data_IF_798045864644
#
_entry.id   IF_798045864644
#
_cell.length_a   1.000
_cell.length_b   1.000
_cell.length_c   1.000
_cell.angle_alpha   90.00
_cell.angle_beta   90.00
_cell.angle_gamma   90.00
#
_symmetry.space_group_name_H-M   'P 1'
#
loop_
_entity.id
_entity.type
_entity.pdbx_description
1 polymer ?
#
# COMPACT_ATOMS: atom_id res chain seq x y z
N UNK A 1 -38.21 -1.63 -9.67
CA UNK A 1 -36.68 -0.62 -9.78
C UNK A 1 -36.48 -0.21 -11.03
N UNK A 2 -36.04 -0.98 -12.48
CA UNK A 2 -36.04 -0.10 -13.68
C UNK A 2 -36.48 1.36 -13.73
N UNK A 3 -37.47 0.99 -13.73
CA UNK A 3 -38.95 2.02 -13.93
C UNK A 3 -38.32 3.37 -13.01
N UNK A 4 -37.71 3.20 -11.69
CA UNK A 4 -37.42 4.10 -10.56
C UNK A 4 -36.35 4.91 -10.41
N UNK A 5 -35.23 4.43 -11.72
CA UNK A 5 -34.37 5.29 -12.12
C UNK A 5 -34.25 6.56 -11.96
N UNK A 6 -35.16 7.21 -12.38
CA UNK A 6 -34.75 8.74 -12.84
C UNK A 6 -34.93 9.56 -11.70
N UNK A 7 -35.97 8.85 -10.71
CA UNK A 7 -36.23 9.10 -9.09
C UNK A 7 -35.13 8.61 -8.11
N UNK A 8 -34.30 7.56 -8.12
CA UNK A 8 -33.62 6.75 -7.64
C UNK A 8 -32.01 6.71 -8.15
N UNK A 9 -31.06 8.00 -8.32
CA UNK A 9 -29.89 8.23 -9.17
C UNK A 9 -28.99 6.77 -8.86
N UNK A 10 -28.75 6.70 -7.68
CA UNK A 10 -28.23 4.94 -7.16
C UNK A 10 -28.24 3.96 -7.71
N UNK A 11 -29.99 3.79 -8.34
CA UNK A 11 -30.44 2.45 -8.17
C UNK A 11 -29.85 1.58 -9.35
N UNK A 12 -29.12 2.33 -10.50
CA UNK A 12 -28.34 1.53 -11.78
C UNK A 12 -27.61 0.83 -10.81
N UNK A 13 -26.59 0.88 -9.31
CA UNK A 13 -25.98 -0.01 -9.32
C UNK A 13 -26.54 -1.28 -8.21
N UNK A 14 -27.43 -1.30 -7.93
CA UNK A 14 -27.99 -2.25 -6.95
C UNK A 14 -29.07 -2.93 -7.94
N UNK A 15 -29.04 -3.28 -9.09
CA UNK A 15 -30.04 -4.23 -9.79
C UNK A 15 -29.64 -5.01 -10.70
N UNK A 16 -28.05 -5.14 -11.16
CA UNK A 16 -27.51 -5.96 -11.93
C UNK A 16 -27.03 -7.24 -11.48
N UNK A 17 -27.01 -7.48 -10.23
CA UNK A 17 -26.60 -8.77 -8.96
C UNK A 17 -27.59 -9.68 -9.47
N UNK A 18 -28.93 -9.20 -9.52
CA UNK A 18 -29.90 -9.76 -9.43
C UNK A 18 -30.60 -10.38 -10.38
N UNK A 19 -29.98 -9.29 -11.97
CA UNK A 19 -29.88 -9.94 -13.42
C UNK A 19 -29.38 -10.85 -13.91
N UNK A 20 -28.37 -10.98 -13.22
CA UNK A 20 -27.06 -12.16 -13.51
C UNK A 20 -27.28 -13.26 -12.94
N UNK A 21 -27.67 -13.56 -11.57
CA UNK A 21 -28.68 -14.29 -10.93
C UNK A 21 -29.66 -14.88 -11.96
N UNK A 22 -30.56 -13.85 -12.37
CA UNK A 22 -31.47 -14.86 -13.29
C UNK A 22 -31.10 -15.40 -14.43
N UNK A 23 -29.76 -14.90 -15.28
CA UNK A 23 -29.38 -15.00 -16.48
C UNK A 23 -29.18 -16.55 -16.12
N UNK A 24 -28.07 -16.40 -15.19
CA UNK A 24 -27.62 -17.65 -15.12
C UNK A 24 -28.36 -19.11 -14.54
N UNK A 25 -29.75 -18.61 -13.57
CA UNK A 25 -30.71 -19.83 -13.56
C UNK A 25 -31.73 -20.01 -14.78
N UNK A 26 -31.73 -19.41 -15.65
CA UNK A 26 -32.45 -19.11 -16.78
C UNK A 26 -31.73 -19.79 -17.62
N UNK A 27 -30.33 -20.30 -17.82
CA UNK A 27 -29.33 -21.12 -18.86
C UNK A 27 -29.06 -22.30 -17.61
N UNK A 28 -29.63 -22.20 -16.90
CA UNK A 28 -29.45 -23.83 -16.10
C UNK A 28 -30.77 -24.64 -16.34
N UNK A 29 -31.70 -23.97 -15.93
CA UNK A 29 -32.84 -24.60 -16.65
C UNK A 29 -33.54 -24.34 -18.02
N UNK A 30 -32.59 -24.45 -18.98
CA UNK A 30 -32.88 -24.13 -20.62
C UNK A 30 -33.96 -23.33 -20.37
N UNK A 31 -34.60 -22.31 -20.05
CA UNK A 31 -35.09 -21.24 -20.81
C UNK A 31 -36.58 -21.37 -19.75
N UNK A 32 -35.98 -22.26 -19.10
CA UNK A 32 -37.56 -22.07 -18.50
C UNK A 32 -38.44 -21.15 -17.18
N UNK A 33 -38.95 -20.23 -17.53
CA UNK A 33 -39.15 -19.07 -16.67
C UNK A 33 -39.98 -19.45 -15.15
N UNK A 34 -40.68 -20.66 -15.49
CA UNK A 34 -41.19 -20.61 -13.81
C UNK A 34 -40.43 -21.77 -12.78
N UNK A 35 -39.08 -21.88 -13.51
CA UNK A 35 -38.41 -23.11 -12.43
C UNK A 35 -37.60 -21.87 -11.35
N UNK A 36 -37.63 -22.17 -9.86
CA UNK A 36 -37.11 -21.51 -9.00
C UNK A 36 -35.60 -21.25 -9.49
N UNK A 37 -34.75 -20.07 -8.77
CA UNK A 37 -34.04 -19.44 -8.80
C UNK A 37 -33.30 -19.33 -7.27
N UNK A 38 -31.98 -19.46 -7.39
CA UNK A 38 -31.41 -19.09 -6.17
C UNK A 38 -30.60 -17.58 -6.05
N UNK A 39 -30.88 -16.40 -5.16
CA UNK A 39 -30.17 -15.48 -4.98
C UNK A 39 -28.55 -15.94 -4.38
N UNK A 40 -27.77 -14.73 -5.40
CA UNK A 40 -26.47 -15.06 -4.10
C UNK A 40 -27.24 -13.48 -3.23
N UNK A 41 -25.54 -13.67 -2.13
CA UNK A 41 -25.80 -13.22 -0.92
C UNK A 41 -25.52 -11.34 -1.70
N UNK A 42 -25.27 -11.24 -2.78
CA UNK A 42 -24.74 -10.07 -3.08
C UNK A 42 -26.09 -9.60 -3.52
N UNK A 43 -26.58 -10.43 -4.53
CA UNK A 43 -27.95 -9.66 -4.77
C UNK A 43 -29.41 -9.82 -3.59
N UNK A 44 -29.00 -10.43 -2.86
CA UNK A 44 -29.98 -10.03 -1.81
C UNK A 44 -29.26 -9.20 -0.77
N UNK A 45 -28.51 -8.59 -0.63
CA UNK A 45 -27.61 -7.27 -0.33
C UNK A 45 -28.12 -5.95 -1.15
N UNK A 46 -28.05 -6.27 -2.92
CA UNK A 46 -28.76 -4.90 -3.73
C UNK A 46 -30.26 -4.96 -3.41
N UNK A 47 -30.56 -6.03 -3.04
CA UNK A 47 -32.66 -5.93 -2.68
C UNK A 47 -32.64 -5.57 -1.38
N UNK A 48 -32.25 -5.72 -0.34
CA UNK A 48 -31.94 -4.94 0.59
C UNK A 48 -31.72 -3.61 0.89
N UNK A 49 -30.82 -3.18 0.01
CA UNK A 49 -30.53 -1.67 -0.42
C UNK A 49 -31.83 -1.22 -1.00
N UNK A 50 -32.98 -1.52 -1.87
CA UNK A 50 -33.83 -1.21 -2.32
C UNK A 50 -34.71 -1.12 -1.69
N UNK A 51 -34.95 -1.92 -0.37
CA UNK A 51 -35.72 -2.10 0.50
C UNK A 51 -35.90 -0.60 1.57
N UNK A 52 -34.63 -0.64 2.18
CA UNK A 52 -34.00 0.59 2.67
C UNK A 52 -34.09 1.96 1.87
N UNK A 53 -34.04 2.39 1.03
CA UNK A 53 -33.66 3.19 -0.05
C UNK A 53 -35.35 3.84 -0.71
N UNK A 54 -35.88 3.04 -1.39
CA UNK A 54 -37.02 3.36 -1.84
C UNK A 54 -37.95 4.43 -1.55
N UNK A 55 -38.19 4.63 -1.06
CA UNK A 55 -39.57 5.28 -0.14
C UNK A 55 -38.70 6.90 0.22
N UNK A 56 -37.23 6.89 0.54
CA UNK A 56 -36.39 8.27 1.11
C UNK A 56 -35.34 8.57 -0.29
N UNK A 57 -35.34 8.13 -1.12
CA UNK A 57 -34.34 8.17 -2.19
C UNK A 57 -34.37 9.68 -2.95
N UNK A 58 -34.16 10.73 -2.78
CA UNK A 58 -34.00 11.71 -3.63
C UNK A 58 -33.06 11.66 -4.81
N UNK A 59 -33.44 12.68 -5.82
CA UNK A 59 -32.66 13.19 -7.06
C UNK A 59 -32.49 14.58 -6.95
N UNK A 60 -31.37 15.19 -7.10
CA UNK A 60 -31.04 16.19 -7.24
C UNK A 60 -31.23 16.65 -9.22
N UNK A 61 -32.27 17.51 -9.22
CA UNK A 61 -32.44 17.57 -10.29
C UNK A 61 -31.72 18.72 -11.38
N UNK A 62 -30.90 19.50 -10.81
CA UNK A 62 -30.13 20.55 -11.07
C UNK A 62 -28.82 19.98 -10.29
N UNK A 63 -27.96 19.54 -10.49
CA UNK A 63 -26.78 19.39 -9.90
C UNK A 63 -25.64 20.86 -10.68
N UNK A 64 -24.78 21.04 -9.24
CA UNK A 64 -23.46 21.98 -9.75
C UNK A 64 -22.78 21.47 -10.26
N UNK A 65 -22.21 22.04 -10.92
CA UNK A 65 -20.88 22.39 -12.16
C UNK A 65 -19.43 21.30 -11.21
N UNK A 66 -18.69 20.66 -11.80
CA UNK A 66 -17.78 19.58 -11.77
C UNK A 66 -16.92 20.84 -11.32
N UNK A 67 -16.46 20.27 -9.67
CA UNK A 67 -15.14 21.46 -9.47
C UNK A 67 -13.83 21.53 -10.09
N UNK A 68 -13.79 20.23 -10.58
CA UNK A 68 -12.50 20.21 -11.61
C UNK A 68 -13.08 18.73 -12.09
N UNK A 69 -11.48 18.66 -13.34
CA UNK A 69 -11.57 17.88 -13.91
C UNK A 69 -10.33 16.45 -13.58
N UNK A 70 -10.74 15.17 -13.56
CA UNK A 70 -9.84 14.18 -13.46
C UNK A 70 -9.28 13.14 -14.72
N UNK A 71 -8.55 12.96 -15.26
CA UNK A 71 -7.64 12.68 -16.23
C UNK A 71 -7.38 11.20 -15.81
N UNK A 72 -7.75 9.88 -15.94
CA UNK A 72 -7.03 8.80 -16.23
C UNK A 72 -6.85 8.27 -17.48
N UNK A 73 -5.65 7.14 -17.37
CA UNK A 73 -5.29 5.95 -18.44
C UNK A 73 -4.64 5.15 -17.91
N UNK A 74 -4.52 4.09 -18.84
CA UNK A 74 -4.31 2.66 -18.44
C UNK A 74 -3.25 2.35 -19.44
N UNK A 75 -1.76 1.78 -19.25
CA UNK A 75 -1.03 0.67 -20.07
C UNK A 75 -1.66 -0.64 -19.59
N UNK A 76 -0.87 -1.59 -20.28
CA UNK A 76 -0.72 -3.10 -19.69
C UNK A 76 -0.11 -2.97 -18.84
N UNK A 77 1.10 -2.31 -18.30
CA UNK A 77 1.79 -2.33 -17.07
C UNK A 77 1.46 -1.63 -16.11
N UNK A 78 1.08 -0.64 -16.03
CA UNK A 78 0.40 0.71 -15.23
C UNK A 78 -0.53 1.33 -15.41
N UNK A 79 -0.70 1.81 -14.25
CA UNK A 79 -2.29 3.63 -14.70
C UNK A 79 -1.57 4.40 -14.37
N UNK A 80 -2.65 5.49 -14.59
CA UNK A 80 -1.79 6.99 -14.93
C UNK A 80 -3.10 7.69 -14.55
N UNK A 81 -2.71 8.58 -13.72
CA UNK A 81 -3.89 10.05 -13.44
C UNK A 81 -3.51 11.09 -13.47
N UNK A 82 -3.92 12.33 -13.59
CA UNK A 82 -4.11 13.92 -14.17
C UNK A 82 -4.89 14.36 -12.73
N UNK A 83 -5.03 15.15 -11.73
CA UNK A 83 -6.15 16.37 -12.16
C UNK A 83 -5.67 17.74 -12.29
N UNK A 84 -6.63 18.27 -12.70
CA UNK A 84 -6.09 19.26 -13.64
C UNK A 84 -5.71 20.43 -12.93
N UNK A 85 -6.91 20.80 -12.23
CA UNK A 85 -7.04 22.17 -11.15
C UNK A 85 -5.94 22.35 -10.14
N UNK A 86 -4.99 20.94 -9.81
CA UNK A 86 -3.78 21.50 -8.63
C UNK A 86 -2.77 20.63 -9.82
N UNK A 87 -2.90 20.34 -10.75
CA UNK A 87 -2.06 19.74 -11.56
C UNK A 87 -0.95 18.70 -10.73
N UNK A 88 -1.55 18.06 -9.95
CA UNK A 88 -1.42 16.94 -9.64
C UNK A 88 -1.27 15.54 -10.25
N UNK A 89 -0.23 14.60 -10.25
CA UNK A 89 -0.35 13.54 -10.70
C UNK A 89 -0.03 12.18 -10.21
N UNK A 90 -0.45 11.25 -10.52
CA UNK A 90 -0.08 9.89 -9.78
C UNK A 90 -0.24 8.93 -10.59
N UNK A 91 0.49 7.53 -10.76
CA UNK A 91 0.72 6.57 -11.75
C UNK A 91 1.56 5.50 -10.43
N UNK A 92 1.10 4.00 -10.92
CA UNK A 92 1.84 3.09 -10.36
C UNK A 92 1.70 1.76 -11.17
N UNK A 93 2.51 0.95 -11.00
CA UNK A 93 2.82 -0.18 -11.68
C UNK A 93 1.59 -1.33 -11.55
N UNK A 94 0.56 -2.14 -12.20
CA UNK A 94 -0.30 -2.95 -12.02
C UNK A 94 0.83 -4.48 -11.40
N UNK A 95 0.09 -5.20 -9.90
CA UNK A 95 0.36 -6.34 -9.58
C UNK A 95 0.44 -7.03 -10.47
N UNK A 96 0.97 -8.18 -10.73
CA UNK A 96 1.24 -9.57 -11.67
C UNK A 96 -0.49 -9.80 -11.85
N UNK A 97 -1.64 -9.93 -10.94
CA UNK A 97 -2.77 -10.40 -11.28
C UNK A 97 -3.51 -9.73 -12.20
N UNK A 98 -2.76 -7.94 -11.51
CA UNK A 98 -3.98 -7.15 -11.63
C UNK A 98 -3.72 -7.04 -13.68
N UNK A 99 -2.34 -6.73 -13.73
CA UNK A 99 -2.00 -7.00 -15.11
C UNK A 99 -2.34 -7.94 -16.20
N UNK A 100 -2.88 -9.34 -15.47
CA UNK A 100 -3.35 -9.83 -16.55
C UNK A 100 -4.71 -10.05 -16.74
N UNK A 101 -5.51 -9.04 -16.21
CA UNK A 101 -6.64 -8.75 -16.34
C UNK A 101 -7.01 -7.86 -17.84
N UNK A 102 -8.20 -7.74 -18.75
CA UNK A 102 -8.57 -7.58 -20.00
C UNK A 102 -8.43 -5.98 -19.75
N UNK A 103 -7.87 -5.43 -21.04
CA UNK A 103 -7.68 -4.04 -20.89
C UNK A 103 -8.46 -3.32 -20.31
N UNK A 104 -9.82 -3.63 -20.84
CA UNK A 104 -11.26 -2.85 -20.34
C UNK A 104 -11.34 -2.70 -18.99
N UNK A 105 -10.72 -4.05 -18.27
CA UNK A 105 -11.37 -4.03 -16.75
C UNK A 105 -9.75 -2.92 -16.36
N UNK A 106 -8.88 -2.92 -17.22
CA UNK A 106 -7.34 -2.08 -16.65
C UNK A 106 -7.64 -0.59 -17.03
N UNK A 107 -8.71 0.06 -17.78
CA UNK A 107 -9.03 0.88 -17.73
C UNK A 107 -10.23 1.79 -16.49
N UNK A 108 -11.24 0.87 -16.40
CA UNK A 108 -11.73 0.91 -15.43
C UNK A 108 -11.11 1.37 -14.09
N UNK A 109 -10.43 0.47 -13.76
CA UNK A 109 -9.75 0.36 -12.64
C UNK A 109 -8.52 1.68 -12.70
N UNK A 110 -7.58 1.97 -13.60
CA UNK A 110 -7.48 3.31 -13.64
C UNK A 110 -8.19 4.52 -13.30
N UNK A 111 -9.95 4.38 -13.78
CA UNK A 111 -10.65 5.54 -12.42
C UNK A 111 -10.47 5.35 -11.16
N UNK A 112 -10.48 4.18 -11.17
CA UNK A 112 -10.40 3.91 -9.29
C UNK A 112 -9.61 4.54 -8.60
N UNK A 113 -8.11 3.89 -8.97
CA UNK A 113 -6.82 4.32 -9.05
C UNK A 113 -6.64 5.94 -8.51
N UNK A 114 -6.91 6.41 -9.95
CA UNK A 114 -6.88 7.91 -10.15
C UNK A 114 -7.60 8.64 -8.99
N UNK A 115 -9.01 8.79 -8.16
CA UNK A 115 -10.06 8.86 -8.03
C UNK A 115 -9.36 8.75 -6.50
N UNK A 116 -8.61 7.41 -5.60
CA UNK A 116 -8.64 7.27 -4.62
C UNK A 116 -7.05 7.78 -4.23
N UNK A 117 -6.44 7.60 -5.37
CA UNK A 117 -4.89 8.19 -5.44
C UNK A 117 -5.03 9.99 -4.90
N UNK A 118 -5.46 10.73 -6.07
CA UNK A 118 -5.90 12.35 -6.54
C UNK A 118 -6.91 12.83 -5.64
N UNK A 119 -8.01 12.00 -5.04
CA UNK A 119 -8.99 12.67 -4.63
C UNK A 119 -9.93 11.68 -3.37
N UNK A 120 -8.67 11.29 -2.47
CA UNK A 120 -8.72 10.46 -0.96
C UNK A 120 -9.58 11.73 -0.23
N UNK A 121 -8.98 12.75 -0.18
CA UNK A 121 -9.35 13.37 1.15
C UNK A 121 -10.61 14.61 0.42
N UNK A 122 -11.42 14.39 -0.52
CA UNK A 122 -12.31 15.43 -0.96
C UNK A 122 -13.45 14.04 -1.02
N UNK A 123 -14.42 15.40 -0.41
CA UNK A 123 -15.82 14.84 -0.23
C UNK A 123 -17.03 15.89 -0.54
N UNK A 124 -18.09 15.69 -0.56
CA UNK A 124 -19.43 16.47 -1.13
C UNK A 124 -19.05 17.55 -2.25
N UNK A 125 -18.37 16.76 -3.29
CA UNK A 125 -18.38 17.40 -4.46
C UNK A 125 -18.48 17.09 -5.53
N UNK A 126 -18.32 17.18 -7.08
CA UNK A 126 -18.64 16.50 -7.64
C UNK A 126 -17.54 16.55 -8.88
N UNK A 127 -16.91 15.70 -9.27
CA UNK A 127 -15.80 15.11 -10.15
C UNK A 127 -16.24 14.82 -11.79
N UNK A 128 -15.54 15.25 -12.71
CA UNK A 128 -15.57 14.71 -13.96
C UNK A 128 -14.22 13.89 -14.45
N UNK A 129 -14.64 12.99 -14.64
CA UNK A 129 -14.10 11.64 -14.90
C UNK A 129 -13.70 12.19 -16.47
N UNK A 130 -12.26 12.09 -16.94
CA UNK A 130 -12.06 11.79 -18.63
C UNK A 130 -11.08 10.77 -18.59
N UNK A 131 -11.86 10.13 -19.59
CA UNK A 131 -11.36 8.74 -19.82
C UNK A 131 -11.21 8.15 -21.79
N UNK A 132 -10.16 8.14 -22.31
CA UNK A 132 -10.28 7.57 -23.74
C UNK A 132 -10.66 6.52 -24.50
N UNK A 133 -10.76 5.49 -23.12
CA UNK A 133 -11.84 4.16 -23.59
C UNK A 133 -13.33 4.50 -23.32
N UNK A 134 -14.37 4.32 -24.73
CA UNK A 134 -15.30 4.33 -24.34
C UNK A 134 -15.85 3.13 -23.63
N UNK A 135 -15.28 1.97 -23.62
CA UNK A 135 -16.00 1.22 -22.81
C UNK A 135 -15.92 1.86 -21.50
N UNK A 136 -15.21 2.00 -20.61
CA UNK A 136 -14.81 1.89 -19.72
C UNK A 136 -16.33 3.66 -19.21
N UNK A 137 -15.87 4.32 -20.03
CA UNK A 137 -16.86 5.59 -19.95
C UNK A 137 -18.35 5.17 -19.54
N UNK A 138 -18.52 4.24 -20.59
CA UNK A 138 -19.83 3.36 -20.61
C UNK A 138 -20.19 2.52 -18.96
N UNK A 139 -19.32 1.73 -18.85
CA UNK A 139 -19.53 1.55 -17.29
C UNK A 139 -19.98 2.08 -16.32
N UNK A 140 -18.69 3.10 -15.98
CA UNK A 140 -18.97 4.06 -15.01
C UNK A 140 -20.00 4.70 -15.25
N UNK A 141 -20.16 5.74 -15.97
CA UNK A 141 -21.34 6.41 -16.57
C UNK A 141 -22.94 5.88 -16.18
N UNK A 142 -23.05 4.55 -16.33
CA UNK A 142 -24.46 3.58 -16.21
C UNK A 142 -24.31 3.01 -14.81
N UNK A 143 -23.14 3.07 -13.96
CA UNK A 143 -22.89 2.35 -12.88
C UNK A 143 -22.61 0.94 -13.00
N UNK A 144 -22.24 0.40 -13.92
CA UNK A 144 -21.81 -1.04 -14.14
C UNK A 144 -22.23 -1.46 -15.48
N UNK A 145 -22.52 -2.68 -16.24
CA UNK A 145 -23.14 -3.34 -17.35
C UNK A 145 -23.04 -4.40 -17.28
N UNK A 146 -23.95 -5.79 -17.76
CA UNK A 146 -24.02 -7.07 -17.99
C UNK A 146 -23.16 -7.68 -18.94
N UNK A 147 -22.27 -6.86 -19.09
CA UNK A 147 -21.45 -8.20 -20.51
C UNK A 147 -19.79 -8.67 -19.82
N UNK A 148 -19.44 -7.92 -18.76
CA UNK A 148 -18.16 -8.28 -18.11
C UNK A 148 -18.33 -8.00 -16.75
N UNK A 149 -18.65 -9.39 -15.72
CA UNK A 149 -18.59 -9.12 -14.75
C UNK A 149 -17.67 -8.74 -13.40
N UNK A 150 -16.20 -8.65 -14.64
CA UNK A 150 -14.93 -7.78 -13.82
C UNK A 150 -15.31 -6.63 -13.95
N UNK A 151 -15.86 -5.69 -15.30
CA UNK A 151 -16.02 -4.69 -15.42
C UNK A 151 -16.85 -3.92 -14.94
N UNK A 152 -18.02 -5.10 -14.46
CA UNK A 152 -19.10 -4.70 -13.47
C UNK A 152 -18.80 -4.58 -11.65
N UNK A 153 -17.81 -5.08 -11.55
CA UNK A 153 -17.25 -5.14 -9.89
C UNK A 153 -16.62 -4.08 -9.88
N UNK A 154 -15.52 -3.55 -10.62
CA UNK A 154 -14.76 -2.33 -10.76
C UNK A 154 -15.42 -0.99 -10.68
N UNK A 155 -16.82 -1.20 -11.72
CA UNK A 155 -17.19 0.00 -12.05
C UNK A 155 -17.99 0.14 -10.80
N UNK A 156 -18.57 -0.78 -9.61
CA UNK A 156 -19.55 -0.63 -8.79
C UNK A 156 -18.52 -0.18 -7.32
N UNK A 157 -17.55 -0.59 -7.54
CA UNK A 157 -16.33 -0.42 -6.57
C UNK A 157 -15.94 1.43 -6.46
N UNK A 158 -15.91 2.10 -7.67
CA UNK A 158 -15.71 3.26 -7.81
C UNK A 158 -16.99 4.14 -7.34
N UNK A 159 -18.15 3.62 -7.66
CA UNK A 159 -19.62 4.23 -7.12
C UNK A 159 -19.14 4.35 -5.56
N UNK A 160 -19.25 3.12 -5.11
CA UNK A 160 -19.47 2.77 -3.56
C UNK A 160 -18.41 3.74 -3.23
N UNK A 161 -17.37 3.97 -3.26
CA UNK A 161 -16.11 4.96 -3.03
C UNK A 161 -16.72 6.15 -3.03
N UNK A 162 -17.45 6.45 -4.16
CA UNK A 162 -18.21 8.21 -4.31
C UNK A 162 -19.18 8.30 -3.08
N UNK A 163 -19.93 7.60 -3.56
CA UNK A 163 -21.09 7.50 -2.35
C UNK A 163 -20.27 7.81 -0.97
N UNK A 164 -19.59 6.91 -0.33
CA UNK A 164 -19.16 6.96 1.13
C UNK A 164 -18.54 8.24 1.25
N UNK A 165 -18.17 9.07 0.31
CA UNK A 165 -17.67 10.07 0.20
C UNK A 165 -18.78 11.51 0.04
N UNK A 166 -19.61 11.04 -0.46
CA UNK A 166 -21.05 11.90 -0.90
C UNK A 166 -20.34 12.75 -2.11
N UNK A 167 -19.73 12.05 -2.78
CA UNK A 167 -19.04 12.38 -4.14
C UNK A 167 -20.02 11.89 -5.24
N UNK A 168 -20.65 13.18 -6.26
CA UNK A 168 -20.93 12.75 -7.64
C UNK A 168 -20.12 12.64 -8.30
N UNK A 169 -20.51 11.60 -9.64
CA UNK A 169 -19.10 11.23 -11.03
C UNK A 169 -19.70 11.87 -11.61
N UNK A 170 -19.00 12.73 -12.80
CA UNK A 170 -19.65 12.45 -14.36
C UNK A 170 -18.67 12.02 -15.08
N UNK A 171 -18.40 11.23 -16.60
CA UNK A 171 -17.51 10.59 -17.05
C UNK A 171 -18.02 11.01 -18.20
N UNK A 172 -16.62 11.57 -19.23
CA UNK A 172 -16.90 11.93 -20.58
C UNK A 172 -15.99 11.38 -21.20
N UNK A 173 -15.73 11.01 -22.75
CA UNK A 173 -14.68 10.44 -23.32
C UNK A 173 -13.60 11.41 -23.60
N UNK A 174 -12.54 11.42 -23.72
CA UNK A 174 -11.27 12.74 -24.44
C UNK A 174 -10.94 11.38 -25.22
N UNK A 175 -10.25 12.62 -26.58
CA UNK A 175 -9.61 11.70 -27.50
C UNK A 175 -8.00 11.24 -26.99
N UNK A 176 -7.39 10.18 -26.83
CA UNK A 176 -6.18 9.89 -26.33
C UNK A 176 -5.04 11.25 -26.59
N UNK A 177 -4.68 11.98 -28.01
CA UNK A 177 -4.19 12.69 -28.38
C UNK A 177 -4.20 14.21 -27.09
N UNK A 178 -5.49 13.94 -26.43
CA UNK A 178 -5.51 15.00 -25.60
C UNK A 178 -5.41 14.77 -24.05
N UNK A 179 -5.18 13.12 -24.07
CA UNK A 179 -5.02 12.47 -22.38
C UNK A 179 -3.13 12.46 -22.22
N UNK A 180 -2.67 13.34 -22.82
CA UNK A 180 -1.13 13.24 -22.89
C UNK A 180 -0.34 12.88 -21.62
N UNK A 181 -0.64 13.71 -20.26
CA UNK A 181 -0.50 13.69 -19.19
C UNK A 181 -0.35 12.28 -18.46
N UNK A 182 -1.81 11.71 -18.12
CA UNK A 182 -2.23 10.39 -18.28
C UNK A 182 -1.71 9.36 -18.23
N UNK A 183 -1.73 9.12 -19.55
CA UNK A 183 -0.75 8.43 -20.84
C UNK A 183 0.87 8.25 -20.33
N UNK A 184 1.16 9.24 -19.88
CA UNK A 184 2.87 9.44 -19.49
C UNK A 184 2.84 8.80 -18.63
N UNK A 185 2.36 9.08 -17.59
CA UNK A 185 1.98 8.52 -16.05
C UNK A 185 1.71 6.56 -15.61
N UNK A 186 0.99 6.36 -16.97
CA UNK A 186 0.68 4.98 -17.10
C UNK A 186 1.90 4.26 -17.82
N UNK A 187 2.73 5.00 -18.62
CA UNK A 187 4.30 4.26 -19.26
C UNK A 187 5.06 4.38 -18.91
N UNK A 188 5.15 5.68 -17.55
CA UNK A 188 6.48 5.94 -16.74
C UNK A 188 7.20 4.38 -16.16
N UNK A 189 8.58 4.47 -16.86
CA UNK A 189 9.11 3.27 -16.16
C UNK A 189 9.30 3.73 -14.50
N UNK A 190 9.06 2.21 -13.72
CA UNK A 190 8.90 2.93 -12.05
C UNK A 190 10.52 2.21 -11.96
N UNK A 191 11.32 3.02 -11.19
CA UNK A 191 12.24 2.16 -10.09
C UNK A 191 12.55 0.82 -9.43
N UNK A 192 12.76 0.32 -10.00
CA UNK A 192 12.70 -1.27 -9.27
C UNK A 192 13.75 -1.54 -8.03
N UNK A 193 14.45 -0.48 -7.58
CA UNK A 193 15.38 -0.17 -6.64
C UNK A 193 14.64 0.26 -5.62
N UNK A 194 13.57 0.70 -5.20
CA UNK A 194 12.94 1.42 -4.41
C UNK A 194 11.82 0.04 -3.48
N UNK A 195 11.24 -0.57 -4.28
CA UNK A 195 10.30 -1.46 -4.69
C UNK A 195 10.57 -2.78 -3.59
N UNK A 196 12.06 -2.99 -3.67
CA UNK A 196 12.62 -4.01 -2.22
C UNK A 196 11.80 -4.52 -1.71
N UNK A 197 11.28 -5.49 -1.19
CA UNK A 197 10.58 -5.63 0.39
C UNK A 197 11.43 -6.93 1.10
N UNK A 198 11.28 -6.72 2.29
CA UNK A 198 11.50 -8.20 3.30
C UNK A 198 10.61 -9.34 3.02
N UNK A 199 11.10 -10.48 2.18
CA UNK A 199 9.99 -11.47 2.65
C UNK A 199 9.26 -11.86 3.10
N UNK A 200 8.14 -11.96 2.62
CA UNK A 200 6.95 -11.79 3.82
C UNK A 200 6.75 -12.94 4.73
N UNK A 201 7.44 -14.07 4.50
CA UNK A 201 7.84 -15.19 6.18
C UNK A 201 8.74 -14.42 6.52
N UNK A 202 9.49 -13.81 6.17
CA UNK A 202 10.57 -13.10 6.69
C UNK A 202 10.01 -12.13 7.67
N UNK A 203 9.45 -11.70 7.15
CA UNK A 203 8.76 -10.06 8.12
C UNK A 203 7.92 -10.87 9.05
N UNK A 204 6.93 -11.63 8.55
CA UNK A 204 6.12 -12.39 9.56
C UNK A 204 6.78 -12.85 10.93
N UNK A 205 8.00 -13.83 10.69
CA UNK A 205 8.99 -14.30 11.70
C UNK A 205 8.81 -13.14 12.82
N UNK A 206 9.87 -12.36 11.79
CA UNK A 206 10.85 -11.22 12.47
C UNK A 206 9.48 -10.40 13.15
N UNK A 207 8.62 -9.66 13.39
CA UNK A 207 7.28 -8.91 13.70
C UNK A 207 6.86 -10.17 14.99
N UNK A 208 6.60 -11.57 14.96
CA UNK A 208 6.81 -12.41 15.98
C UNK A 208 7.91 -12.34 17.16
N UNK A 209 8.57 -12.03 16.91
CA UNK A 209 10.14 -12.02 17.83
C UNK A 209 10.11 -10.63 18.86
N UNK A 210 9.40 -10.17 18.26
CA UNK A 210 9.19 -8.81 19.00
C UNK A 210 8.21 -8.36 19.67
N UNK A 211 7.86 -8.02 21.10
CA UNK A 211 6.77 -7.61 21.46
C UNK A 211 5.93 -6.06 20.97
N UNK A 212 6.47 -5.54 19.92
CA UNK A 212 6.01 -4.40 19.76
C UNK A 212 5.75 -4.66 18.00
N UNK A 213 4.36 -4.42 18.04
CA UNK A 213 3.13 -4.16 17.17
C UNK A 213 2.87 -3.14 16.56
N UNK A 214 4.03 -3.24 14.96
CA UNK A 214 3.85 -2.11 13.91
C UNK A 214 1.88 -2.08 13.32
N UNK A 215 1.32 -0.59 13.40
CA UNK A 215 0.08 -0.71 12.66
C UNK A 215 0.42 0.34 11.27
N UNK A 216 1.37 0.36 11.48
CA UNK A 216 1.61 1.38 9.58
C UNK A 216 2.77 0.99 8.97
N UNK A 217 2.50 0.57 7.86
CA UNK A 217 4.43 0.77 7.03
C UNK A 217 4.67 2.29 6.29
N UNK A 218 5.75 2.51 6.88
CA UNK A 218 5.95 4.23 6.65
C UNK A 218 6.68 4.52 5.21
N UNK A 219 7.03 3.51 4.75
CA UNK A 219 7.89 3.58 3.30
C UNK A 219 7.41 2.39 2.53
N UNK A 220 6.15 2.35 2.26
CA UNK A 220 5.59 1.46 1.19
C UNK A 220 5.20 1.79 0.35
N UNK A 221 5.06 1.29 -0.94
CA UNK A 221 4.21 1.33 -2.24
C UNK A 221 2.96 0.04 -2.08
N UNK A 222 1.81 0.18 -2.79
CA UNK A 222 0.43 -0.99 -2.47
C UNK A 222 1.31 -1.90 -2.71
N UNK A 223 2.29 -2.02 -3.50
CA UNK A 223 2.75 -3.52 -3.98
C UNK A 223 3.92 -4.39 -2.96
N UNK A 224 4.60 -3.51 -2.45
CA UNK A 224 5.18 -3.52 -1.34
C UNK A 224 5.26 -3.79 0.27
N UNK A 225 4.06 -3.06 0.69
CA UNK A 225 3.65 -2.95 1.88
C UNK A 225 3.59 -4.29 2.74
N UNK A 226 3.94 -4.15 3.55
CA UNK A 226 4.17 -5.73 4.84
C UNK A 226 2.77 -5.44 5.97
N UNK A 227 2.11 -4.25 5.84
CA UNK A 227 1.02 -3.90 6.71
C UNK A 227 0.51 -2.77 6.04
N UNK A 228 -1.31 -3.42 6.53
CA UNK A 228 -2.62 -2.88 5.73
C UNK A 228 -2.79 -1.10 5.01
N UNK A 229 -1.96 -0.90 6.36
CA UNK A 229 -1.91 0.74 6.52
C UNK A 229 -0.58 1.07 6.03
N UNK A 230 -0.38 1.84 4.96
CA UNK A 230 1.15 2.17 5.06
C UNK A 230 1.43 3.77 4.36
N UNK A 231 2.05 4.38 3.78
CA UNK A 231 2.25 5.29 3.57
C UNK A 231 3.65 5.62 2.34
N UNK A 232 3.30 6.00 1.16
CA UNK A 232 3.60 6.24 0.25
C UNK A 232 4.60 7.10 -0.28
N UNK A 233 5.85 7.47 -1.31
CA UNK A 233 6.07 8.43 -1.53
C UNK A 233 5.53 9.65 -2.44
N UNK A 234 4.54 8.76 -3.59
CA UNK A 234 4.05 9.59 -4.36
C UNK A 234 2.19 9.14 -3.90
N UNK A 235 1.59 9.88 -4.55
CA UNK A 235 -0.13 9.64 -4.21
C UNK A 235 -0.05 8.10 -4.86
N UNK A 236 -0.87 7.13 -4.21
CA UNK A 236 -1.09 6.54 -4.37
C UNK A 236 -2.49 5.58 -3.49
N UNK A 237 -3.34 4.54 -4.83
CA UNK A 237 -4.33 4.38 -4.29
C UNK A 237 -4.43 3.64 -2.74
N UNK A 238 -5.41 3.72 -1.75
CA UNK A 238 -5.68 3.77 -0.25
C UNK A 238 -4.28 3.56 0.28
N UNK A 239 -3.43 4.74 0.29
CA UNK A 239 -2.33 4.98 0.80
C UNK A 239 -2.97 5.83 2.32
N UNK A 240 -2.28 5.56 3.02
CA UNK A 240 -3.02 6.79 4.30
C UNK A 240 -2.46 8.44 4.04
N UNK A 241 -1.37 8.38 3.83
CA UNK A 241 -0.51 9.73 3.80
C UNK A 241 0.77 9.32 2.64
N UNK A 242 1.50 10.28 2.23
CA UNK A 242 1.89 10.64 0.97
C UNK A 242 3.47 11.24 1.70
N UNK A 243 4.23 10.76 1.42
CA UNK A 243 6.07 11.39 2.01
C UNK A 243 5.93 11.08 3.27
N UNK A 244 5.95 10.16 3.92
CA UNK A 244 6.43 9.54 5.12
C UNK A 244 7.05 10.93 6.57
N UNK A 245 7.71 11.40 5.74
CA UNK A 245 8.66 12.61 6.43
C UNK A 245 7.43 14.04 6.20
N UNK A 246 6.23 14.15 6.01
CA UNK A 246 5.28 14.92 6.09
C UNK A 246 4.56 14.79 7.57
N UNK A 247 4.24 13.14 7.81
CA UNK A 247 3.57 12.56 9.06
C UNK A 247 4.43 13.04 10.18
N UNK A 248 3.34 13.28 11.34
CA UNK A 248 3.98 13.31 12.77
C UNK A 248 3.72 12.17 13.42
N UNK A 249 4.99 10.70 13.41
CA UNK A 249 5.62 9.71 14.01
C UNK A 249 5.09 10.17 15.92
N UNK A 250 5.12 10.81 16.26
CA UNK A 250 4.75 10.38 17.40
C UNK A 250 4.04 9.89 18.21
N UNK A 251 2.93 9.33 17.39
CA UNK A 251 1.76 8.56 17.64
C UNK A 251 1.28 7.42 16.67
N UNK A 252 2.53 6.92 16.26
CA UNK A 252 2.65 6.03 14.86
C UNK A 252 3.36 4.58 15.61
N UNK A 253 2.44 3.61 15.60
CA UNK A 253 4.02 2.18 16.01
C UNK A 253 4.28 2.18 13.99
N UNK A 254 5.45 2.68 13.79
CA UNK A 254 5.83 2.47 12.50
C UNK A 254 6.58 1.13 12.10
N UNK A 255 6.42 0.22 10.97
CA UNK A 255 7.34 -0.33 10.43
C UNK A 255 8.03 0.66 9.27
N UNK A 256 9.29 0.26 9.42
CA UNK A 256 10.40 0.91 8.32
C UNK A 256 11.27 0.39 7.89
N UNK A 257 10.89 0.07 6.45
CA UNK A 257 11.97 -0.03 5.63
C UNK A 257 12.43 0.55 4.42
N UNK A 258 12.81 1.62 4.89
CA UNK A 258 13.43 2.55 3.78
C UNK A 258 14.51 2.83 3.17
N UNK A 259 14.50 3.31 2.12
CA UNK A 259 15.35 3.77 1.04
C UNK A 259 17.10 3.93 1.59
N UNK A 260 18.24 3.02 1.95
CA UNK A 260 19.65 3.28 2.94
C UNK A 260 19.79 4.86 3.02
N UNK A 261 19.88 5.27 1.75
CA UNK A 261 20.09 6.70 1.66
C UNK A 261 19.58 7.75 2.97
N UNK A 262 18.43 6.98 3.09
CA UNK A 262 17.36 8.29 4.29
C UNK A 262 17.12 7.77 5.49
N UNK A 263 18.43 6.60 5.92
CA UNK A 263 18.41 6.04 7.12
C UNK A 263 18.76 7.23 7.98
N UNK A 264 19.72 8.52 7.76
CA UNK A 264 20.03 9.56 8.71
C UNK A 264 18.76 10.07 8.92
N UNK A 265 17.75 10.60 8.36
CA UNK A 265 17.26 11.38 8.31
C UNK A 265 15.73 10.98 9.06
N UNK A 266 15.83 9.25 8.70
CA UNK A 266 14.15 8.72 10.03
C UNK A 266 15.03 8.66 10.84
N UNK A 267 16.39 8.39 11.37
CA UNK A 267 16.82 8.34 12.83
C UNK A 267 16.37 10.03 13.54
N UNK A 268 16.55 11.21 12.92
CA UNK A 268 16.66 12.52 13.13
C UNK A 268 14.87 12.58 13.57
N UNK A 269 14.32 12.46 12.49
CA UNK A 269 12.62 12.24 12.40
C UNK A 269 12.61 11.58 13.92
N UNK A 270 12.68 10.57 13.97
CA UNK A 270 12.36 9.80 15.45
C UNK A 270 12.72 10.27 16.67
N UNK A 271 13.77 10.32 16.33
CA UNK A 271 14.69 11.45 17.75
C UNK A 271 13.90 13.37 17.87
N UNK A 272 13.26 13.51 17.17
CA UNK A 272 12.43 14.80 16.93
C UNK A 272 11.15 14.39 17.97
N UNK A 273 10.61 13.39 16.98
CA UNK A 273 9.55 13.21 17.27
C UNK A 273 8.81 11.49 18.62
N UNK A 274 10.06 12.04 19.32
CA UNK A 274 10.01 10.90 19.94
C UNK A 274 9.55 9.84 19.80
N UNK A 275 9.19 9.37 18.30
CA UNK A 275 8.80 7.90 17.76
C UNK A 275 9.31 6.85 18.14
N UNK A 276 8.15 5.52 18.22
CA UNK A 276 8.88 4.46 18.21
C UNK A 276 8.73 3.72 17.12
N UNK A 277 9.53 2.64 16.53
CA UNK A 277 9.52 1.64 15.43
C UNK A 277 10.37 0.09 15.29
N UNK A 278 9.48 -0.48 14.33
CA UNK A 278 10.63 -1.23 14.11
C UNK A 278 10.88 -1.38 12.99
N UNK A 279 12.85 -1.17 12.81
CA UNK A 279 13.48 -0.51 11.83
C UNK A 279 13.99 -1.12 11.27
N UNK A 280 14.52 -2.39 9.67
CA UNK A 280 15.19 -2.53 8.93
C UNK A 280 16.02 -1.68 8.80
N UNK A 281 17.34 -2.15 8.88
CA UNK A 281 18.53 -1.20 8.80
C UNK A 281 19.53 -2.62 8.11
N UNK A 282 20.72 -1.97 7.14
CA UNK A 282 21.54 -2.93 6.90
C UNK A 282 22.84 -2.93 7.96
N UNK A 283 22.96 -4.56 7.93
CA UNK A 283 24.37 -3.98 9.32
C UNK A 283 25.79 -4.13 8.77
N UNK A 284 26.15 -2.67 8.99
CA UNK A 284 26.89 -1.76 8.05
C UNK A 284 27.53 -1.02 9.16
N UNK A 285 28.78 -1.64 10.12
CA UNK A 285 28.91 -0.84 11.42
C UNK A 285 29.65 0.60 11.11
N UNK A 286 30.45 0.66 9.87
CA UNK A 286 31.41 1.96 9.37
C UNK A 286 30.34 3.14 9.05
N UNK A 287 28.87 2.62 9.02
CA UNK A 287 28.08 3.62 8.71
C UNK A 287 28.16 4.99 9.56
N UNK A 288 28.02 6.23 9.56
CA UNK A 288 27.94 7.04 10.50
C UNK A 288 26.22 7.49 11.27
N UNK A 289 25.41 6.83 10.58
CA UNK A 289 24.21 6.79 11.19
C UNK A 289 23.95 5.53 12.28
N UNK A 290 24.94 4.64 12.12
CA UNK A 290 25.17 3.39 12.64
C UNK A 290 24.96 3.20 14.33
N UNK A 291 26.30 4.38 14.83
CA UNK A 291 26.07 5.13 15.92
C UNK A 291 24.73 5.14 16.39
N UNK A 292 24.26 5.80 15.99
CA UNK A 292 22.98 6.87 16.22
C UNK A 292 21.65 5.78 16.13
N UNK A 293 21.52 4.84 15.54
CA UNK A 293 21.05 3.59 15.85
C UNK A 293 20.95 2.37 16.44
N UNK A 294 22.20 2.14 17.05
CA UNK A 294 22.53 1.62 18.43
C UNK A 294 22.02 2.03 19.40
N UNK A 295 22.28 3.16 19.75
CA UNK A 295 21.76 4.42 20.76
C UNK A 295 20.18 3.98 21.13
N UNK A 296 19.67 4.24 20.38
CA UNK A 296 18.62 4.24 20.11
C UNK A 296 17.68 3.05 20.48
N UNK A 297 18.83 1.73 20.38
CA UNK A 297 17.83 0.65 20.50
C UNK A 297 16.76 0.61 22.38
N UNK A 298 15.71 -0.08 21.91
CA UNK A 298 14.64 -0.25 23.33
C UNK A 298 14.83 -1.86 23.42
N UNK A 299 15.37 -2.87 22.67
CA UNK A 299 15.35 -4.17 22.33
C UNK A 299 16.61 -4.57 21.47
N UNK A 300 16.92 -6.22 21.62
CA UNK A 300 18.20 -6.35 21.23
C UNK A 300 17.73 -6.70 19.72
N UNK A 301 18.87 -6.30 19.12
CA UNK A 301 18.38 -6.35 17.42
C UNK A 301 18.88 -7.43 16.90
N UNK A 302 18.01 -8.00 16.07
CA UNK A 302 17.58 -9.25 15.22
C UNK A 302 18.58 -9.42 14.28
N UNK A 303 19.59 -10.10 14.02
CA UNK A 303 20.25 -10.07 12.92
C UNK A 303 19.54 -11.30 12.08
N UNK A 304 19.65 -10.59 10.70
CA UNK A 304 19.19 -11.26 9.48
C UNK A 304 19.97 -12.00 8.85
N UNK A 305 20.51 -13.14 8.55
CA UNK A 305 21.44 -13.59 7.29
C UNK A 305 21.15 -13.12 6.04
N UNK A 306 22.41 -12.97 5.34
CA UNK A 306 22.18 -12.71 3.96
C UNK A 306 21.79 -13.97 3.33
N UNK A 307 20.43 -13.94 2.34
CA UNK A 307 20.00 -15.26 1.13
C UNK A 307 19.36 -14.39 0.53
N UNK A 308 19.58 -15.45 -0.54
CA UNK A 308 18.94 -15.00 -2.28
C UNK A 308 18.06 -14.62 -2.00
N UNK A 309 16.85 -15.11 -1.39
CA UNK A 309 15.14 -15.12 -1.08
C UNK A 309 15.16 -13.81 0.21
N UNK A 310 16.21 -12.90 0.45
CA UNK A 310 15.97 -12.71 1.91
C UNK A 310 14.92 -11.32 0.93
N UNK A 311 15.07 -10.54 0.45
CA UNK A 311 14.78 -9.53 -0.40
C UNK A 311 13.81 -9.94 -1.85
N UNK A 312 12.52 -9.75 -2.02
CA UNK A 312 11.92 -9.66 -2.76
C UNK A 312 11.01 -8.51 -4.08
N UNK A 313 11.34 -8.52 -4.95
CA UNK A 313 10.33 -7.57 -6.10
C UNK A 313 9.03 -7.94 -6.10
N UNK A 314 8.09 -6.98 -5.87
CA UNK A 314 6.78 -8.01 -6.18
C UNK A 314 6.42 -7.93 -7.51
N UNK A 315 7.13 -6.87 -8.14
CA UNK A 315 6.61 -6.58 -9.83
C UNK A 315 7.60 -8.06 -10.69
N UNK A 316 8.80 -8.23 -10.35
CA UNK A 316 9.52 -9.50 -10.86
C UNK A 316 9.68 -10.91 -9.37
N UNK A 317 9.24 -11.31 -9.05
CA UNK A 317 9.36 -11.95 -7.60
C UNK A 317 10.76 -13.32 -8.17
N UNK A 318 11.12 -13.52 -8.95
CA UNK A 318 12.46 -14.18 -9.46
C UNK A 318 13.59 -13.25 -9.71
N UNK A 319 13.54 -12.14 -9.57
CA UNK A 319 14.41 -11.60 -9.47
C UNK A 319 15.89 -11.33 -8.36
N UNK A 320 16.59 -11.60 -8.43
CA UNK A 320 17.25 -11.93 -7.01
C UNK A 320 17.94 -10.45 -7.03
N UNK A 321 17.99 -9.57 -5.56
CA UNK A 321 18.59 -8.72 -4.76
C UNK A 321 20.13 -8.39 -5.29
N UNK A 322 20.19 -7.19 -6.21
CA UNK A 322 22.10 -7.56 -6.74
C UNK A 322 23.10 -7.42 -5.48
N UNK A 323 22.92 -6.78 -4.33
CA UNK A 323 23.48 -7.20 -3.19
C UNK A 323 23.11 -8.77 -2.02
N UNK A 324 22.89 -9.50 -2.38
CA UNK A 324 22.24 -10.44 -1.83
C UNK A 324 23.09 -11.10 -1.11
N UNK A 325 24.01 -11.67 -1.59
CA UNK A 325 25.79 -11.94 -1.39
C UNK A 325 26.47 -11.31 -0.06
N UNK A 326 26.05 -10.12 0.18
CA UNK A 326 26.82 -9.03 0.98
C UNK A 326 25.76 -7.80 1.83
N UNK A 327 24.22 -7.92 1.64
CA UNK A 327 23.62 -7.64 2.65
C UNK A 327 22.94 -8.55 3.18
N UNK A 328 23.38 -8.25 4.76
CA UNK A 328 23.21 -8.84 5.93
C UNK A 328 22.22 -7.46 6.45
N UNK A 329 20.99 -7.93 6.89
CA UNK A 329 20.31 -6.81 7.37
C UNK A 329 20.18 -7.06 9.37
N UNK A 330 19.67 -6.14 9.75
CA UNK A 330 19.30 -6.00 11.12
C UNK A 330 17.90 -5.44 11.26
N UNK A 331 16.71 -6.40 12.11
CA UNK A 331 15.49 -5.44 12.78
C UNK A 331 16.14 -4.84 13.97
N UNK A 332 15.80 -3.69 14.13
CA UNK A 332 15.97 -2.77 15.06
C UNK A 332 14.84 -2.43 15.89
N UNK A 333 14.43 -2.74 17.04
CA UNK A 333 13.09 -1.83 17.62
C UNK A 333 13.83 -0.68 18.34
N UNK A 334 13.80 0.62 17.43
CA UNK A 334 14.43 1.74 17.74
C UNK A 334 13.43 2.69 18.37
N UNK A 335 13.55 3.24 19.32
CA UNK A 335 12.52 5.12 19.97
C UNK A 335 13.28 5.95 20.38
N UNK A 336 13.10 7.01 20.33
CA UNK A 336 13.81 8.67 20.50
C UNK A 336 13.23 8.89 21.53
N UNK A 337 12.49 7.97 22.59
CA UNK A 337 12.17 8.28 24.09
C UNK A 337 13.42 8.01 24.84
N UNK A 338 14.29 8.65 25.50
CA UNK A 338 15.21 8.69 25.65
C UNK A 338 15.30 7.85 27.16
N UNK A 339 14.13 8.17 28.07
CA UNK A 339 13.92 6.94 28.98
C UNK A 339 14.03 5.39 28.77
N UNK A 340 13.06 5.24 27.89
CA UNK A 340 13.13 3.86 26.91
C UNK A 340 14.38 3.34 27.01
N UNK A 341 15.70 3.81 26.03
CA UNK A 341 16.94 3.83 25.79
C UNK A 341 17.47 3.35 27.00
N UNK A 342 17.57 4.68 27.87
CA UNK A 342 18.18 4.45 29.27
C UNK A 342 17.83 3.34 29.89
N UNK A 343 16.37 2.65 30.01
CA UNK A 343 15.77 1.52 30.72
C UNK A 343 16.45 -0.08 29.96
N UNK A 344 16.51 0.11 28.46
CA UNK A 344 16.41 -0.56 27.78
C UNK A 344 18.47 -0.86 27.99
N UNK A 345 19.87 -0.08 27.82
CA UNK A 345 20.90 -0.15 28.36
C UNK A 345 21.36 -0.37 29.72
N UNK A 346 20.23 -0.14 30.85
CA UNK A 346 20.84 -0.47 32.29
C UNK A 346 20.14 -1.97 32.08
N UNK A 347 20.07 -3.25 31.11
CA UNK A 347 19.80 -4.33 31.40
C UNK A 347 20.93 -4.94 30.71
N UNK A 348 22.32 -4.39 29.81
CA UNK A 348 23.73 -4.45 29.05
C UNK A 348 24.34 -4.64 29.87
N UNK A 349 25.36 -5.64 29.71
CA UNK A 349 26.71 -5.91 30.05
C UNK A 349 27.44 -4.43 29.77
N UNK A 350 27.99 -3.87 31.00
CA UNK A 350 29.61 -3.60 30.72
C UNK A 350 30.79 -4.25 30.01
N UNK A 351 31.28 -3.49 28.75
CA UNK A 351 32.32 -4.44 28.29
C UNK A 351 33.64 -3.98 29.13
N UNK A 352 34.00 -4.89 29.57
CA UNK A 352 35.70 -4.30 30.08
C UNK A 352 36.86 -4.41 29.34
N UNK A 353 37.17 -2.79 28.96
CA UNK A 353 38.40 -2.97 28.26
C UNK A 353 39.15 -1.94 28.54
N UNK A 354 40.17 -2.63 29.69
CA UNK A 354 40.74 -1.81 30.27
C UNK A 354 42.13 -1.04 29.18
N UNK A 355 41.73 0.30 29.03
CA UNK A 355 42.57 0.99 28.73
C UNK A 355 44.06 1.30 28.50
N UNK A 356 44.81 0.29 29.50
CA UNK A 356 45.94 -0.37 29.76
C UNK A 356 46.89 -1.58 29.30
N UNK A 357 46.86 -1.60 28.14
CA UNK A 357 48.43 -2.74 27.30
C UNK A 357 48.46 -2.26 26.20
N UNK A 358 49.68 -1.37 25.79
CA UNK A 358 50.44 -1.26 24.68
C UNK A 358 50.87 -2.55 24.72
N UNK A 359 50.23 -3.31 23.26
CA UNK A 359 51.06 -4.11 23.00
C UNK A 359 49.77 -4.70 21.51
N UNK A 360 49.73 -4.92 20.28
CA UNK A 360 49.19 -5.62 19.55
C UNK A 360 49.74 -7.14 19.33
N UNK A 361 49.30 -8.13 20.09
CA UNK A 361 49.20 -9.05 20.25
C UNK A 361 47.88 -9.86 19.76
N UNK A 362 47.98 -10.33 18.31
CA UNK A 362 47.16 -11.47 17.54
C UNK A 362 46.59 -12.51 18.65
N UNK A 363 45.53 -12.47 18.85
CA UNK A 363 44.94 -13.43 19.75
C UNK A 363 43.18 -13.37 19.77
N UNK A 364 42.92 -13.61 18.39
CA UNK A 364 41.22 -13.97 17.90
C UNK A 364 41.44 -15.40 18.38
N UNK A 365 41.66 -16.08 19.64
CA UNK A 365 40.85 -16.92 20.59
C UNK A 365 39.16 -17.14 19.98
N UNK A 366 38.69 -18.00 19.32
CA UNK A 366 37.04 -18.47 19.09
C UNK A 366 36.78 -18.33 20.34
N UNK A 367 36.11 -17.48 20.86
CA UNK A 367 35.33 -17.83 22.03
C UNK A 367 33.67 -17.72 21.45
N UNK A 368 33.52 -18.73 21.52
CA UNK A 368 31.84 -19.10 21.55
C UNK A 368 30.66 -19.40 19.85
N UNK A 369 30.47 -20.54 19.92
CA UNK A 369 29.81 -20.68 18.39
C UNK A 369 28.30 -19.96 19.13
N UNK A 370 27.55 -18.83 18.09
CA UNK A 370 26.37 -18.40 18.24
C UNK A 370 25.97 -16.56 18.14
N UNK A 371 27.11 -16.00 18.89
CA UNK A 371 26.30 -14.68 19.58
C UNK A 371 27.16 -13.61 18.45
N UNK A 372 27.14 -12.63 17.70
CA UNK A 372 27.26 -11.44 17.44
C UNK A 372 27.42 -10.75 18.27
N UNK A 373 27.86 -9.37 18.66
CA UNK A 373 27.65 -8.54 19.58
C UNK A 373 28.19 -7.32 19.48
N UNK A 374 27.95 -6.13 19.32
CA UNK A 374 28.15 -4.66 19.17
C UNK A 374 28.84 -4.13 20.29
N UNK A 375 30.00 -3.43 20.66
CA UNK A 375 30.79 -2.66 21.54
C UNK A 375 30.75 -1.23 21.27
N UNK A 376 29.88 -0.68 22.12
CA UNK A 376 29.68 0.90 21.67
C UNK A 376 29.63 1.70 22.99
N UNK A 377 30.73 2.64 23.71
CA UNK A 377 31.10 3.26 24.61
C UNK A 377 30.99 2.20 25.62
N UNK A 378 32.15 1.42 25.57
CA UNK A 378 31.77 0.44 27.09
C UNK A 378 30.75 -0.53 27.52
N UNK A 379 29.86 -0.16 26.09
CA UNK A 379 28.39 -1.21 26.72
C UNK A 379 28.54 -2.08 25.50
N UNK A 380 28.24 -3.52 25.66
CA UNK A 380 27.99 -5.09 24.76
C UNK A 380 26.28 -4.86 24.38
N UNK A 381 26.25 -4.45 22.90
CA UNK A 381 25.08 -4.30 22.71
C UNK A 381 25.06 -6.40 21.66
N UNK A 382 24.22 -7.33 22.59
CA UNK A 382 24.16 -8.45 21.82
C UNK A 382 23.02 -8.53 20.74
N UNK A 383 23.40 -9.60 20.02
CA UNK A 383 22.03 -9.62 18.44
C UNK A 383 21.53 -10.70 19.27
N UNK A 384 20.69 -10.95 18.28
CA UNK A 384 19.81 -12.78 18.24
C UNK A 384 19.66 -13.25 16.78
N UNK A 385 20.48 -14.06 16.57
CA UNK A 385 20.26 -14.71 15.20
C UNK A 385 18.66 -15.31 14.73
N UNK A 386 18.60 -14.72 13.82
CA UNK A 386 17.14 -15.18 13.10
C UNK A 386 17.47 -16.30 12.45
N UNK A 387 17.45 -17.94 12.91
CA UNK A 387 17.83 -18.73 11.98
C UNK A 387 16.46 -19.06 10.82
N UNK A 388 16.75 -18.42 9.78
CA UNK A 388 15.36 -18.61 8.46
C UNK A 388 15.63 -19.49 8.31
N UNK A 389 14.46 -20.60 7.87
CA UNK A 389 14.35 -21.65 7.25
C UNK A 389 13.16 -21.40 6.53
N UNK A 390 13.71 -21.29 5.16
CA UNK A 390 13.65 -21.21 3.56
C UNK A 390 12.50 -22.03 3.26
#
# INVERSE_FOLDING_TARGET
>A
MVSSFPAIPHGPLYYRQVENDKIKALKLSCGNFDSCMNLSQTSMNDLLWWIAHVESAETRLIRSDPEFELYTDSSGQAWGAHRKDTDIKAGGPWTASESSQHINVLEIKACLFGLQALCNECRDIHIRLLVDNTTAVTYVKNMGGSHSLQCNEVARDIWQWAINRNIWLTVAHVPGVANVIADRESRKKYQSETEWMLNPIVFRKLASEFTFTADIDLFASRLNKQIDKFVSWNPEPECVGVDAFTMNWRHLNGYIFCPFSVIPRVLQQMSSQQAEALVILPNWPTQPWFPTAMRMLVDKPRLINKHRCLLTLPTQPNKVHPLWDRLELMACHLSGITTKQKAFRKTLLQSYVNHGQMAQSSNTEHISTGGSSFAMNGILIPTIRIFQKF
#
